data_IF_140689121046
#
_entry.id   IF_140689121046
#
_cell.length_a   1.000
_cell.length_b   1.000
_cell.length_c   1.000
_cell.angle_alpha   90.00
_cell.angle_beta   90.00
_cell.angle_gamma   90.00
#
_symmetry.space_group_name_H-M   'P 1'
#
loop_
_entity.id
_entity.type
_entity.pdbx_description
1 polymer ?
#
# COMPACT_ATOMS: atom_id res chain seq x y z
N UNK A 1 5.13 19.50 23.17
CA UNK A 1 6.37 18.68 24.32
C UNK A 1 6.79 17.41 24.34
N UNK A 2 4.48 17.02 24.63
CA UNK A 2 4.96 15.52 24.92
C UNK A 2 4.90 14.79 24.02
N UNK A 3 4.67 14.73 22.76
CA UNK A 3 4.33 13.84 21.54
C UNK A 3 6.11 13.44 21.45
N UNK A 4 6.81 14.04 21.62
CA UNK A 4 8.66 13.72 21.01
C UNK A 4 9.04 12.99 22.47
N UNK A 5 8.52 13.16 23.75
CA UNK A 5 8.48 12.09 24.86
C UNK A 5 8.17 10.35 25.01
N UNK A 6 6.84 10.48 24.15
CA UNK A 6 6.06 9.68 24.14
C UNK A 6 6.70 8.61 22.73
N UNK A 7 6.62 9.24 21.73
CA UNK A 7 7.64 8.73 20.50
C UNK A 7 8.62 7.85 21.50
N UNK A 8 9.83 8.29 21.54
CA UNK A 8 11.10 7.95 22.61
C UNK A 8 10.77 6.82 23.33
N UNK A 9 9.42 7.14 23.95
CA UNK A 9 9.28 5.81 24.86
C UNK A 9 8.60 4.83 24.75
N UNK A 10 7.46 4.84 23.63
CA UNK A 10 7.25 3.78 23.17
C UNK A 10 8.16 3.20 22.30
N UNK A 11 8.93 3.77 21.78
CA UNK A 11 9.52 3.39 20.38
C UNK A 11 10.76 2.31 20.75
N UNK A 12 11.28 2.96 21.99
CA UNK A 12 12.96 2.18 22.61
C UNK A 12 11.72 0.94 23.25
N UNK A 13 11.16 1.24 23.97
CA UNK A 13 10.40 0.27 25.00
C UNK A 13 10.01 -1.04 23.87
N UNK A 14 9.33 -0.90 23.00
CA UNK A 14 8.69 -1.54 21.98
C UNK A 14 9.82 -2.48 21.32
N UNK A 15 10.78 -1.50 20.19
CA UNK A 15 12.07 -2.12 20.24
C UNK A 15 12.67 -2.99 20.53
N UNK A 16 12.98 -2.80 22.14
CA UNK A 16 13.81 -3.49 22.54
C UNK A 16 13.33 -5.00 22.88
N UNK A 17 11.79 -5.04 23.26
CA UNK A 17 10.86 -6.49 23.00
C UNK A 17 10.94 -7.29 21.97
N UNK A 18 10.34 -6.22 20.96
CA UNK A 18 10.83 -6.67 19.72
C UNK A 18 12.19 -7.66 19.00
N UNK A 19 12.74 -6.97 19.14
CA UNK A 19 14.31 -7.10 18.74
C UNK A 19 14.96 -8.44 20.12
N UNK A 20 14.34 -8.58 20.95
CA UNK A 20 14.91 -9.74 22.24
C UNK A 20 13.67 -10.83 22.55
N UNK A 21 12.78 -10.79 23.15
CA UNK A 21 11.58 -11.49 23.61
C UNK A 21 10.81 -12.03 22.82
N UNK A 22 10.37 -11.02 21.39
CA UNK A 22 9.90 -11.65 20.40
C UNK A 22 10.88 -12.13 19.62
N UNK A 23 11.86 -11.64 19.05
CA UNK A 23 12.19 -12.35 18.48
C UNK A 23 13.20 -13.83 18.27
N UNK A 24 13.47 -14.31 20.21
CA UNK A 24 13.54 -15.55 20.37
C UNK A 24 12.15 -16.45 20.72
N UNK A 25 10.90 -15.89 20.56
CA UNK A 25 9.61 -16.80 20.65
C UNK A 25 9.41 -17.03 18.78
N UNK A 26 9.36 -15.89 18.57
CA UNK A 26 9.47 -16.18 16.70
C UNK A 26 10.60 -17.18 16.06
N UNK A 27 11.52 -17.61 16.30
CA UNK A 27 12.63 -18.23 16.29
C UNK A 27 12.25 -19.89 17.03
N UNK A 28 11.90 -19.64 18.03
CA UNK A 28 11.59 -20.84 18.78
C UNK A 28 10.33 -21.55 17.97
N UNK A 29 9.55 -20.76 17.77
CA UNK A 29 8.00 -21.05 17.36
C UNK A 29 7.72 -21.44 15.51
N UNK A 30 9.14 -20.59 14.81
CA UNK A 30 9.45 -21.15 13.30
C UNK A 30 10.54 -22.60 13.33
N UNK A 31 11.07 -23.19 14.44
CA UNK A 31 11.96 -24.01 14.63
C UNK A 31 10.71 -25.65 14.97
N UNK A 32 9.65 -24.99 15.46
CA UNK A 32 8.53 -25.87 15.85
C UNK A 32 8.10 -26.15 14.47
N UNK A 33 7.26 -25.75 13.76
CA UNK A 33 6.58 -25.67 12.41
C UNK A 33 7.53 -26.61 11.18
N UNK A 34 9.05 -26.46 11.66
CA UNK A 34 9.70 -27.11 10.75
C UNK A 34 9.28 -29.02 10.81
N UNK A 35 8.95 -29.12 12.39
CA UNK A 35 9.06 -30.21 12.78
C UNK A 35 8.09 -30.97 11.69
N UNK A 36 7.00 -30.33 11.86
CA UNK A 36 5.41 -30.45 11.37
C UNK A 36 4.75 -30.78 10.32
N UNK A 37 5.73 -29.83 9.70
CA UNK A 37 5.72 -30.05 7.91
C UNK A 37 6.83 -29.79 7.66
N UNK A 38 7.75 -30.62 6.75
CA UNK A 38 9.47 -30.76 6.56
C UNK A 38 8.86 -29.53 4.88
N UNK A 39 7.82 -29.39 3.89
CA UNK A 39 7.89 -29.15 3.01
C UNK A 39 8.15 -27.47 3.24
N UNK A 40 9.36 -26.94 2.76
CA UNK A 40 9.44 -25.40 3.38
C UNK A 40 8.79 -24.31 2.40
N UNK A 41 7.85 -24.07 3.04
CA UNK A 41 7.18 -22.32 2.08
C UNK A 41 8.72 -21.66 2.22
N UNK A 42 8.84 -21.39 1.09
CA UNK A 42 9.81 -20.88 0.39
C UNK A 42 10.09 -19.08 1.13
N UNK A 43 8.52 -18.81 1.71
CA UNK A 43 8.69 -17.72 2.59
C UNK A 43 9.67 -17.39 3.51
N UNK A 44 9.86 -18.89 4.37
CA UNK A 44 10.86 -18.95 5.44
C UNK A 44 12.37 -19.33 5.60
N UNK A 45 12.41 -19.26 4.28
CA UNK A 45 13.63 -19.50 4.46
C UNK A 45 15.03 -18.18 5.02
N UNK A 46 14.96 -17.58 4.40
CA UNK A 46 15.42 -16.48 4.80
C UNK A 46 15.60 -16.08 6.62
N UNK A 47 14.44 -16.41 7.33
CA UNK A 47 14.26 -15.97 8.68
C UNK A 47 15.17 -17.28 9.54
N UNK A 48 15.29 -18.40 8.62
CA UNK A 48 15.78 -19.54 9.06
C UNK A 48 17.31 -19.16 9.13
N UNK A 49 17.86 -18.84 8.00
CA UNK A 49 19.21 -18.05 8.24
C UNK A 49 19.61 -17.21 9.57
N UNK A 50 18.98 -16.75 9.28
CA UNK A 50 18.79 -15.19 10.09
C UNK A 50 18.40 -15.62 11.81
N UNK A 51 17.51 -16.16 12.00
CA UNK A 51 17.72 -17.08 13.44
C UNK A 51 18.66 -17.73 14.25
N UNK A 52 19.60 -18.51 12.46
CA UNK A 52 20.83 -19.39 13.06
C UNK A 52 21.82 -18.25 13.57
N UNK A 53 22.00 -17.41 13.05
CA UNK A 53 22.67 -16.25 13.01
C UNK A 53 22.42 -15.60 13.85
N UNK A 54 21.42 -15.13 14.64
CA UNK A 54 21.17 -14.47 15.55
C UNK A 54 20.19 -14.79 16.74
N UNK A 55 21.11 -15.38 17.62
CA UNK A 55 20.43 -16.40 18.45
C UNK A 55 20.06 -15.54 19.57
N UNK A 56 20.38 -14.48 19.77
CA UNK A 56 19.97 -13.60 21.31
C UNK A 56 18.87 -12.56 20.56
N UNK A 57 19.70 -11.92 19.93
CA UNK A 57 18.59 -10.39 19.74
C UNK A 57 18.64 -10.42 18.31
N UNK A 58 18.00 -9.48 17.45
CA UNK A 58 17.80 -9.19 16.06
C UNK A 58 17.46 -7.71 16.36
N UNK A 59 18.42 -6.84 15.85
CA UNK A 59 18.60 -5.69 15.86
C UNK A 59 17.68 -4.32 14.84
N UNK A 60 17.35 -5.50 13.66
CA UNK A 60 17.07 -5.06 12.52
C UNK A 60 15.14 -4.90 12.37
N UNK A 61 14.58 -5.06 13.95
CA UNK A 61 12.95 -4.73 13.92
C UNK A 61 13.27 -3.39 15.25
N UNK A 62 12.23 -2.89 15.03
CA UNK A 62 11.73 -1.88 15.10
C UNK A 62 10.09 -1.13 15.18
N UNK A 63 9.72 -0.76 16.83
CA UNK A 63 8.42 -0.05 16.42
C UNK A 63 8.14 1.27 16.97
N UNK A 64 7.20 1.87 16.75
CA UNK A 64 7.01 3.68 16.77
C UNK A 64 5.36 3.81 16.46
N UNK A 65 4.90 3.99 17.92
CA UNK A 65 4.01 4.81 17.67
C UNK A 65 3.05 5.30 16.36
N UNK A 66 3.55 6.32 15.48
CA UNK A 66 3.10 6.47 14.45
C UNK A 66 3.02 5.22 12.68
N UNK A 67 4.79 4.49 13.33
CA UNK A 67 5.35 3.70 12.10
C UNK A 67 4.65 2.52 12.15
N UNK A 68 3.92 1.61 13.44
CA UNK A 68 3.64 0.81 13.52
C UNK A 68 2.15 0.24 12.77
N UNK A 69 1.32 1.56 13.62
CA UNK A 69 -0.36 1.65 12.67
C UNK A 69 0.04 1.61 11.06
N UNK A 70 0.55 2.80 10.64
CA UNK A 70 0.72 2.97 9.30
C UNK A 70 1.28 1.45 8.75
N UNK A 71 1.97 0.92 8.97
CA UNK A 71 2.36 -0.21 8.77
C UNK A 71 1.45 -1.16 8.29
N UNK A 72 0.58 -1.32 9.71
CA UNK A 72 -0.47 -1.78 9.29
C UNK A 72 -1.68 -1.31 8.56
N UNK A 73 -2.05 -0.19 7.82
CA UNK A 73 -2.38 0.22 6.79
C UNK A 73 -2.30 -0.20 5.38
N UNK A 74 -1.07 -0.06 4.70
CA UNK A 74 -0.20 -0.92 4.13
C UNK A 74 -0.67 -2.03 4.09
N UNK A 75 -0.51 -3.34 5.22
CA UNK A 75 -0.90 -4.20 5.23
C UNK A 75 -1.99 -4.83 4.69
N UNK A 76 -3.21 -4.12 5.49
CA UNK A 76 -4.63 -3.74 5.23
C UNK A 76 -5.14 -3.94 3.48
N UNK A 77 -4.50 -2.45 3.39
CA UNK A 77 -4.61 -2.12 2.08
C UNK A 77 -4.22 -3.26 0.89
N UNK A 78 -3.16 -3.62 0.76
CA UNK A 78 -3.00 -5.07 0.13
C UNK A 78 -3.63 -6.34 0.33
N UNK A 79 -3.97 -6.81 1.79
CA UNK A 79 -5.19 -7.47 1.76
C UNK A 79 -6.28 -7.48 1.08
N UNK A 80 -6.65 -6.64 1.03
CA UNK A 80 -8.36 -6.16 0.35
C UNK A 80 -7.79 -5.95 -1.19
N UNK A 81 -6.49 -5.64 -1.71
CA UNK A 81 -5.91 -5.51 -2.94
C UNK A 81 -6.30 -7.17 -3.49
N UNK A 82 -5.58 -8.08 -2.72
CA UNK A 82 -5.60 -9.34 -2.73
C UNK A 82 -6.97 -9.76 -3.03
N UNK A 83 -7.77 -9.50 -1.62
CA UNK A 83 -9.63 -9.84 -1.80
C UNK A 83 -10.35 -9.51 -3.35
N UNK A 84 -9.73 -8.42 -3.24
CA UNK A 84 -10.26 -7.97 -4.24
C UNK A 84 -10.19 -7.90 -6.45
N UNK A 85 -9.36 -8.82 -6.41
CA UNK A 85 -9.00 -9.43 -7.67
C UNK A 85 -10.51 -10.52 -8.60
N UNK A 86 -10.56 -9.06 -9.35
CA UNK A 86 -11.84 -9.27 -10.38
C UNK A 86 -11.39 -9.96 -11.65
N UNK A 87 -11.94 -10.86 -12.47
CA UNK A 87 -11.77 -10.99 -13.83
C UNK A 87 -12.43 -9.90 -14.28
N UNK A 88 -11.95 -9.29 -15.08
CA UNK A 88 -12.56 -8.34 -16.07
C UNK A 88 -12.75 -9.06 -18.00
N UNK A 89 -13.82 -9.14 -18.78
CA UNK A 89 -13.37 -9.17 -19.87
C UNK A 89 -13.58 -7.92 -20.66
N UNK A 90 -12.07 -7.99 -21.42
CA UNK A 90 -12.10 -6.93 -22.14
C UNK A 90 -12.54 -7.26 -23.37
N UNK A 91 -13.43 -5.98 -23.79
CA UNK A 91 -13.95 -6.47 -25.40
C UNK A 91 -13.62 -4.91 -26.24
N UNK A 92 -13.22 -5.50 -27.60
CA UNK A 92 -12.70 -4.18 -28.50
C UNK A 92 -13.67 -4.40 -29.25
N UNK A 93 -14.80 -3.01 -29.49
CA UNK A 93 -15.58 -2.98 -30.58
C UNK A 93 -14.49 -2.15 -31.71
N UNK A 94 -14.97 -2.66 -32.99
CA UNK A 94 -14.03 -2.13 -33.95
C UNK A 94 -12.68 -1.86 -34.10
N UNK A 95 -12.12 -2.29 -33.28
CA UNK A 95 -10.35 -2.38 -33.18
C UNK A 95 -10.01 -1.51 -32.38
N UNK A 96 -10.89 -0.10 -32.14
CA UNK A 96 -10.55 0.91 -31.10
C UNK A 96 -10.66 1.17 -29.47
N UNK A 97 -11.95 0.56 -29.76
CA UNK A 97 -12.76 1.24 -28.47
C UNK A 97 -13.07 -0.21 -27.55
N UNK A 98 -11.55 0.49 -26.52
CA UNK A 98 -11.80 -0.76 -25.39
C UNK A 98 -12.90 -0.89 -24.12
N UNK A 99 -13.77 -2.08 -24.38
CA UNK A 99 -14.54 -1.81 -23.02
C UNK A 99 -14.27 -2.63 -21.73
N UNK A 100 -14.33 -2.45 -20.64
CA UNK A 100 -13.73 -3.67 -19.07
C UNK A 100 -15.49 -3.69 -18.69
N UNK A 101 -15.51 -5.18 -19.06
CA UNK A 101 -16.74 -5.39 -17.81
C UNK A 101 -16.10 -5.83 -17.18
N UNK A 102 -17.01 -5.64 -15.62
CA UNK A 102 -16.44 -6.67 -14.61
C UNK A 102 -17.18 -7.51 -14.57
N UNK A 103 -16.56 -8.83 -14.41
CA UNK A 103 -17.54 -10.30 -14.36
C UNK A 103 -17.70 -10.91 -13.04
N UNK A 104 -18.11 -11.26 -12.87
CA UNK A 104 -18.99 -12.27 -11.44
C UNK A 104 -18.00 -13.44 -11.50
N UNK A 105 -17.26 -14.24 -10.50
CA UNK A 105 -16.63 -15.16 -10.56
C UNK A 105 -17.36 -16.36 -11.28
N UNK A 106 -18.71 -16.11 -11.35
CA UNK A 106 -19.87 -17.50 -11.72
C UNK A 106 -19.45 -18.02 -13.30
N UNK A 107 -19.80 -16.19 -14.08
CA UNK A 107 -19.61 -16.36 -15.23
C UNK A 107 -18.28 -16.37 -16.00
N UNK A 108 -17.47 -15.77 -15.00
CA UNK A 108 -15.83 -16.00 -15.37
C UNK A 108 -15.21 -17.27 -15.40
N UNK A 109 -16.35 -18.27 -14.72
CA UNK A 109 -15.53 -19.62 -15.07
C UNK A 109 -16.11 -20.47 -15.73
N UNK A 110 -17.93 -19.93 -16.61
CA UNK A 110 -18.60 -20.51 -17.99
C UNK A 110 -17.77 -19.69 -19.04
N UNK A 111 -16.77 -18.57 -19.21
CA UNK A 111 -16.40 -18.23 -20.28
C UNK A 111 -14.99 -18.81 -20.56
N UNK A 112 -14.41 -18.86 -19.54
CA UNK A 112 -13.43 -20.06 -19.53
C UNK A 112 -13.24 -21.28 -19.91
N UNK A 113 -14.66 -22.20 -19.92
CA UNK A 113 -14.40 -23.03 -20.60
C UNK A 113 -14.64 -23.33 -21.82
N UNK A 114 -15.71 -22.05 -22.73
CA UNK A 114 -15.92 -22.18 -23.98
C UNK A 114 -15.58 -20.63 -24.41
N UNK A 115 -13.97 -20.75 -25.30
CA UNK A 115 -13.60 -19.59 -25.92
C UNK A 115 -14.42 -18.84 -26.94
N UNK A 116 -15.43 -19.43 -27.53
CA UNK A 116 -15.78 -19.19 -28.63
C UNK A 116 -17.63 -18.69 -28.26
N UNK A 117 -17.65 -18.14 -27.25
CA UNK A 117 -18.90 -17.85 -26.75
C UNK A 117 -18.97 -16.39 -27.53
N UNK A 118 -20.27 -16.31 -28.12
CA UNK A 118 -20.49 -14.30 -28.64
C UNK A 118 -21.43 -13.83 -27.81
N UNK A 119 -20.62 -13.16 -26.80
CA UNK A 119 -21.51 -12.18 -25.44
C UNK A 119 -22.22 -11.10 -26.84
N UNK A 120 -23.57 -10.81 -26.65
CA UNK A 120 -24.37 -9.84 -26.88
C UNK A 120 -24.61 -8.80 -26.68
N UNK A 121 -23.60 -8.17 -26.42
CA UNK A 121 -23.95 -6.54 -26.17
C UNK A 121 -25.36 -6.02 -25.98
N UNK A 122 -26.11 -6.05 -24.93
CA UNK A 122 -27.47 -4.66 -25.64
C UNK A 122 -27.04 -3.57 -24.55
N UNK A 123 -26.92 -2.39 -25.67
CA UNK A 123 -26.88 -0.92 -24.94
C UNK A 123 -28.98 -0.71 -24.56
N UNK A 124 -28.87 -0.38 -23.50
CA UNK A 124 -30.16 -0.27 -22.71
C UNK A 124 -30.74 0.75 -22.99
N UNK A 125 -30.02 1.91 -22.70
CA UNK A 125 -30.27 3.99 -22.74
C UNK A 125 -28.78 4.30 -23.08
N UNK A 126 -28.73 4.92 -24.03
CA UNK A 126 -27.83 6.14 -24.69
C UNK A 126 -28.07 7.90 -23.72
N UNK A 127 -27.56 8.02 -22.51
CA UNK A 127 -27.71 9.44 -21.67
C UNK A 127 -26.56 10.04 -22.30
N UNK A 128 -26.30 11.58 -22.63
CA UNK A 128 -26.36 12.61 -22.63
C UNK A 128 -26.13 13.22 -21.67
N UNK A 129 -25.35 14.20 -20.69
CA UNK A 129 -24.80 15.20 -19.82
C UNK A 129 -23.76 16.10 -20.12
N UNK A 130 -24.11 17.38 -19.78
CA UNK A 130 -23.05 18.51 -19.69
C UNK A 130 -23.07 18.70 -18.41
N UNK A 131 -21.30 18.21 -17.56
CA UNK A 131 -21.35 18.19 -16.78
C UNK A 131 -19.94 19.59 -16.60
N UNK A 132 -20.22 21.04 -15.73
CA UNK A 132 -19.33 21.90 -15.45
C UNK A 132 -18.53 21.34 -14.75
N UNK A 133 -17.01 21.78 -14.79
CA UNK A 133 -15.98 20.94 -14.42
C UNK A 133 -15.37 22.14 -13.64
N UNK A 134 -15.37 21.98 -12.29
CA UNK A 134 -14.78 23.37 -11.06
C UNK A 134 -13.34 23.14 -10.92
N UNK A 135 -12.61 24.39 -11.07
CA UNK A 135 -11.33 24.67 -10.99
C UNK A 135 -10.90 23.38 -9.50
N UNK A 136 -10.02 23.23 -9.28
CA UNK A 136 -9.16 22.18 -8.47
C UNK A 136 -8.83 23.34 -7.07
N UNK A 137 -9.34 22.48 -6.23
CA UNK A 137 -8.67 23.77 -5.08
C UNK A 137 -7.40 23.72 -4.55
N UNK A 138 -7.21 24.97 -3.90
CA UNK A 138 -6.18 25.13 -3.89
C UNK A 138 -5.26 23.70 -3.00
N UNK A 139 -3.79 23.77 -3.56
CA UNK A 139 -3.03 22.46 -2.28
C UNK A 139 -2.90 22.46 -0.93
N UNK A 140 -3.37 21.52 -0.25
CA UNK A 140 -3.28 21.17 0.98
C UNK A 140 -1.56 20.64 1.11
N UNK A 141 -1.11 20.49 2.10
CA UNK A 141 0.71 19.90 2.49
C UNK A 141 0.09 18.29 1.54
N UNK A 142 -0.68 17.23 2.04
CA UNK A 142 -1.01 15.98 1.68
C UNK A 142 -1.12 15.81 0.03
N UNK A 143 -1.87 16.53 -0.26
CA UNK A 143 -2.19 16.89 -1.90
C UNK A 143 -1.13 17.35 -2.18
N UNK A 144 -0.25 18.22 -2.49
CA UNK A 144 0.80 18.51 -3.01
C UNK A 144 1.60 17.23 -2.78
N UNK A 145 1.88 16.62 -1.67
CA UNK A 145 3.18 15.69 -1.60
C UNK A 145 2.16 14.17 -2.30
N UNK A 146 1.06 14.31 -2.41
CA UNK A 146 0.70 12.83 -3.36
C UNK A 146 0.93 13.08 -4.53
N UNK A 147 0.51 14.72 -5.41
CA UNK A 147 1.10 15.12 -6.39
C UNK A 147 1.74 14.94 -7.20
N UNK A 148 3.12 15.70 -5.98
CA UNK A 148 4.20 15.31 -6.28
C UNK A 148 4.87 14.07 -6.36
N UNK A 149 4.26 12.52 -5.64
CA UNK A 149 4.78 11.42 -5.90
C UNK A 149 4.53 10.77 -7.25
N UNK A 150 3.04 11.52 -6.82
CA UNK A 150 2.56 10.67 -8.37
C UNK A 150 2.84 10.87 -9.84
N UNK A 151 3.30 12.33 -10.09
CA UNK A 151 3.28 12.85 -11.11
C UNK A 151 5.32 12.76 -11.24
N UNK A 152 5.95 13.50 -10.68
CA UNK A 152 7.37 13.82 -10.26
C UNK A 152 8.17 12.34 -9.56
N UNK A 153 7.45 11.33 -9.02
CA UNK A 153 8.09 10.00 -8.52
C UNK A 153 8.68 10.27 -7.08
N UNK A 154 9.16 11.62 -6.57
CA UNK A 154 10.01 12.16 -5.94
C UNK A 154 9.19 11.71 -4.37
N UNK A 155 10.06 11.11 -3.53
CA UNK A 155 9.81 10.59 -1.93
C UNK A 155 9.56 11.98 -0.95
N UNK A 156 8.17 11.85 -0.29
CA UNK A 156 7.39 13.00 0.25
C UNK A 156 8.82 13.44 1.33
N UNK A 157 9.60 12.92 1.65
CA UNK A 157 10.49 13.87 2.46
C UNK A 157 11.68 14.42 1.78
N UNK A 158 11.97 14.32 0.32
CA UNK A 158 12.77 14.75 -0.67
C UNK A 158 11.57 16.38 -1.15
N UNK A 159 10.41 15.70 -1.25
CA UNK A 159 9.76 16.94 -1.67
C UNK A 159 9.30 18.15 -0.91
N UNK A 160 9.34 17.70 0.30
CA UNK A 160 9.13 18.06 1.40
C UNK A 160 10.34 19.43 1.60
N UNK A 161 11.42 18.64 1.66
CA UNK A 161 12.27 19.61 1.26
C UNK A 161 13.01 20.48 0.63
N UNK A 162 12.59 20.19 -0.62
CA UNK A 162 12.38 21.15 -1.84
C UNK A 162 11.58 22.23 -1.35
N UNK A 163 10.43 22.00 -1.09
CA UNK A 163 9.46 22.92 -1.07
C UNK A 163 10.17 23.92 0.48
N UNK A 164 10.26 23.42 1.19
CA UNK A 164 10.92 24.52 2.36
C UNK A 164 12.07 25.18 1.83
N UNK A 165 12.80 24.85 0.81
CA UNK A 165 13.74 25.41 0.21
C UNK A 165 13.20 26.42 -0.82
N UNK A 166 11.86 26.75 -1.23
CA UNK A 166 11.18 27.14 -2.42
C UNK A 166 10.53 28.30 -1.00
N UNK A 167 9.79 28.16 -0.33
CA UNK A 167 9.18 28.86 0.59
C UNK A 167 10.37 29.70 1.65
N UNK A 168 11.52 29.60 1.68
CA UNK A 168 12.64 30.11 2.13
C UNK A 168 13.40 31.28 1.13
N UNK A 169 12.92 30.92 0.20
CA UNK A 169 13.26 31.56 -0.98
C UNK A 169 12.42 32.81 -1.23
N UNK A 170 11.37 32.29 -1.07
CA UNK A 170 9.96 33.17 -1.12
C UNK A 170 9.30 32.92 -2.43
N UNK A 171 9.36 31.61 -3.44
CA UNK A 171 8.67 31.59 -4.11
C UNK A 171 7.68 31.29 -4.28
N UNK A 172 7.18 30.52 -3.14
CA UNK A 172 5.41 30.06 -2.64
C UNK A 172 5.65 30.22 -0.94
N UNK A 173 3.75 30.08 -1.10
CA UNK A 173 3.99 30.12 0.66
C UNK A 173 4.08 28.81 1.61
N UNK A 174 3.85 29.04 2.83
CA UNK A 174 3.97 28.31 3.85
C UNK A 174 3.08 26.52 3.49
N UNK A 175 3.59 25.87 2.98
CA UNK A 175 2.90 24.40 2.84
C UNK A 175 2.46 23.63 3.83
N UNK A 176 3.22 24.01 4.89
CA UNK A 176 2.56 23.07 6.01
C UNK A 176 1.22 23.25 6.36
N UNK A 177 0.09 23.34 5.88
CA UNK A 177 -1.30 23.93 6.28
C UNK A 177 -2.15 22.78 6.25
N UNK A 178 -2.98 22.73 6.68
CA UNK A 178 -4.56 21.80 6.39
C UNK A 178 -5.32 22.65 6.19
N UNK A 179 -5.37 23.72 5.46
CA UNK A 179 -6.21 24.79 4.68
C UNK A 179 -6.03 24.98 3.77
N UNK A 180 -6.72 24.55 2.57
CA UNK A 180 -6.77 24.92 1.40
C UNK A 180 -6.32 26.71 1.17
N UNK A 181 -5.35 27.01 0.86
CA UNK A 181 -5.34 28.50 0.69
C UNK A 181 -5.14 29.57 -0.88
#
# INVERSE_FOLDING_TARGET
>A
RGSRIEDRWIGFSLSKQLQTEFWQEFCRKLGKLQRQSPAPDSSFRGYRELCARYKGEYRNLSAGRVQTPVLGWVIEAYEEYRRTHRSYLIVYLDGETRIEIPLDETVARRIKKDPNKIAIIDIKELKYSEETLNPLPPYTTDAALSDINSRLKLPAADAMKILQDLFELGFITCLRTLVPR
#
